data_IF_028303169275
#
_entry.id   IF_028303169275
#
_cell.length_a   1.000
_cell.length_b   1.000
_cell.length_c   1.000
_cell.angle_alpha   90.00
_cell.angle_beta   90.00
_cell.angle_gamma   90.00
#
_symmetry.space_group_name_H-M   'P 1'
#
loop_
_entity.id
_entity.type
_entity.pdbx_description
1 polymer ?
#
# COMPACT_ATOMS: atom_id res chain seq x y z
N UNK A 1 -0.83 0.18 24.19
CA UNK A 1 -0.54 -1.01 23.10
C UNK A 1 -0.38 -0.30 21.67
N UNK A 2 0.30 -0.04 20.71
CA UNK A 2 -0.07 0.27 19.30
C UNK A 2 -1.06 -1.25 18.45
N UNK A 3 -1.89 -0.56 17.86
CA UNK A 3 -2.51 -1.77 17.14
C UNK A 3 -1.64 -2.41 16.31
N UNK A 4 -2.08 -3.85 15.75
CA UNK A 4 -1.00 -4.49 14.65
C UNK A 4 -0.88 -3.83 13.15
N UNK A 5 -2.01 -2.92 13.35
CA UNK A 5 -2.43 -1.78 12.11
C UNK A 5 -0.99 -0.94 12.05
N UNK A 6 -1.06 -0.48 12.86
CA UNK A 6 0.11 0.70 13.40
C UNK A 6 1.43 0.06 12.89
N UNK A 7 1.36 -1.45 13.70
CA UNK A 7 3.00 -1.87 13.63
C UNK A 7 3.33 -2.40 12.11
N UNK A 8 2.21 -2.12 11.14
CA UNK A 8 2.56 -2.78 9.90
C UNK A 8 2.91 -1.53 9.30
N UNK A 9 1.97 -0.21 9.14
CA UNK A 9 2.37 1.15 8.69
C UNK A 9 3.66 1.28 9.30
N UNK A 10 4.15 1.53 10.44
CA UNK A 10 5.60 1.51 11.00
C UNK A 10 6.27 1.09 9.77
N UNK A 11 6.29 -0.75 9.75
CA UNK A 11 6.87 -1.53 8.90
C UNK A 11 6.96 -1.24 7.29
N UNK A 12 6.00 -0.67 6.61
CA UNK A 12 5.92 -0.41 5.48
C UNK A 12 6.25 0.89 4.90
N UNK A 13 6.52 1.47 6.24
CA UNK A 13 7.19 3.14 6.05
C UNK A 13 8.88 2.63 5.96
N UNK A 14 9.34 1.92 6.94
CA UNK A 14 10.89 1.15 6.93
C UNK A 14 11.08 0.70 5.85
N UNK A 15 10.26 -0.48 5.38
CA UNK A 15 10.70 -0.82 4.24
C UNK A 15 10.37 -0.53 2.93
N UNK A 16 10.08 0.78 2.84
CA UNK A 16 9.11 1.31 1.50
C UNK A 16 10.00 0.95 0.19
N UNK A 17 11.71 1.27 0.46
CA UNK A 17 12.35 1.02 -0.70
C UNK A 17 12.18 -0.51 -1.24
N UNK A 18 12.79 -1.39 -0.48
CA UNK A 18 12.41 -2.60 -0.37
C UNK A 18 11.10 -3.19 -1.82
N UNK A 19 10.15 -2.61 -0.93
CA UNK A 19 8.63 -3.12 -1.68
C UNK A 19 8.89 -2.32 -2.77
N UNK A 20 8.87 -0.91 -2.97
CA UNK A 20 9.20 -0.11 -4.57
C UNK A 20 9.77 -1.15 -5.36
N UNK A 21 10.85 -1.67 -5.08
CA UNK A 21 11.70 -2.30 -5.90
C UNK A 21 11.32 -4.33 -6.39
N UNK A 22 10.69 -4.34 -5.42
CA UNK A 22 10.02 -5.87 -5.60
C UNK A 22 8.54 -5.48 -6.38
N UNK A 23 8.03 -4.01 -6.34
CA UNK A 23 7.11 -3.72 -7.64
C UNK A 23 7.64 -3.29 -9.04
N UNK A 24 8.73 -2.89 -8.94
CA UNK A 24 9.35 -2.72 -10.06
C UNK A 24 9.61 -4.21 -10.67
N UNK A 25 10.07 -5.06 -10.22
CA UNK A 25 10.18 -6.27 -10.67
C UNK A 25 8.39 -7.03 -11.44
N UNK A 26 7.48 -6.39 -11.02
CA UNK A 26 6.08 -7.02 -10.77
C UNK A 26 5.45 -6.55 -12.40
N UNK A 27 4.71 -6.82 -13.26
CA UNK A 27 4.54 -6.98 -14.74
C UNK A 27 2.98 -5.53 -14.52
N UNK A 28 2.95 -4.62 -15.15
CA UNK A 28 2.50 -4.21 -15.28
C UNK A 28 0.32 -4.49 -14.45
N UNK A 29 0.25 -5.27 -16.02
CA UNK A 29 -1.18 -5.73 -15.71
C UNK A 29 -1.63 -6.50 -13.82
N UNK A 30 -0.28 -6.93 -13.57
CA UNK A 30 -0.85 -6.86 -11.98
C UNK A 30 -0.26 -5.97 -11.48
N UNK A 31 0.35 -4.47 -11.38
CA UNK A 31 0.39 -3.70 -10.34
C UNK A 31 -0.82 -2.79 -10.89
N UNK A 32 -1.80 -2.87 -11.91
CA UNK A 32 -3.34 -2.15 -12.08
C UNK A 32 -3.79 -2.61 -11.23
N UNK A 33 -3.96 -4.36 -11.27
CA UNK A 33 -5.12 -4.84 -10.22
C UNK A 33 -4.20 -4.36 -8.77
N UNK A 34 -3.52 -4.37 -8.50
CA UNK A 34 -2.65 -4.35 -6.84
C UNK A 34 -3.74 -2.91 -6.54
N UNK A 35 -3.13 -1.98 -7.65
CA UNK A 35 -3.92 -0.13 -7.64
C UNK A 35 -5.05 -0.45 -7.38
N UNK A 36 -6.21 -0.88 -7.97
CA UNK A 36 -7.50 -1.41 -7.88
C UNK A 36 -8.09 -2.09 -6.79
N UNK A 37 -7.45 -3.20 -6.31
CA UNK A 37 -7.66 -3.45 -4.83
C UNK A 37 -7.62 -2.59 -3.80
N UNK A 38 -6.09 -1.72 -3.64
CA UNK A 38 -5.95 -0.80 -2.68
C UNK A 38 -7.28 0.08 -2.48
N UNK A 39 -7.52 0.65 -3.75
CA UNK A 39 -8.74 1.51 -3.58
C UNK A 39 -9.94 1.12 -3.05
N UNK A 40 -10.28 -0.53 -3.35
CA UNK A 40 -11.51 -0.65 -2.89
C UNK A 40 -11.34 -0.91 -1.17
N UNK A 41 -10.17 -1.41 -0.67
CA UNK A 41 -10.08 -1.76 0.56
C UNK A 41 -9.91 -0.58 1.29
N UNK A 42 -9.42 0.84 0.90
CA UNK A 42 -9.37 1.93 1.36
C UNK A 42 -10.74 2.63 1.08
N UNK A 43 -11.69 2.33 0.41
CA UNK A 43 -12.67 2.55 0.72
C UNK A 43 -13.55 2.39 1.94
N UNK A 44 -13.41 0.61 1.95
CA UNK A 44 -13.68 -0.22 2.98
C UNK A 44 -13.27 0.24 4.03
N UNK A 45 -12.25 0.71 4.34
CA UNK A 45 -11.61 0.77 5.56
C UNK A 45 -11.99 2.57 6.03
N UNK A 46 -12.32 3.22 4.93
CA UNK A 46 -13.18 4.67 5.42
C UNK A 46 -14.65 4.35 5.80
N UNK A 47 -15.65 3.56 5.01
CA UNK A 47 -16.33 3.30 5.75
C UNK A 47 -16.57 2.55 6.71
N UNK A 48 -15.68 1.89 7.00
CA UNK A 48 -15.49 1.55 8.76
C UNK A 48 -15.00 1.87 9.70
N UNK A 49 -14.60 3.32 10.01
CA UNK A 49 -13.76 4.27 10.29
C UNK A 49 -12.79 3.97 10.40
N UNK A 50 -11.53 3.03 10.06
CA UNK A 50 -10.56 2.06 10.56
C UNK A 50 -9.49 2.87 10.08
N UNK A 51 -8.98 4.72 10.43
CA UNK A 51 -8.24 5.27 10.00
C UNK A 51 -6.74 4.50 9.64
N UNK A 52 -6.05 3.76 10.36
CA UNK A 52 -5.12 3.23 10.43
C UNK A 52 -4.94 2.15 9.28
N UNK A 53 -6.15 1.27 9.21
CA UNK A 53 -6.21 0.50 7.16
C UNK A 53 -5.92 1.19 6.58
N UNK A 54 -6.84 2.54 6.62
CA UNK A 54 -6.72 3.62 5.31
C UNK A 54 -5.38 4.16 5.52
N UNK A 55 -4.75 4.45 6.39
CA UNK A 55 -3.48 5.02 6.35
C UNK A 55 -2.54 3.88 5.54
N UNK A 56 -2.42 2.71 6.08
CA UNK A 56 -1.39 1.42 5.41
C UNK A 56 -2.11 1.58 3.72
N UNK A 57 -2.94 1.49 3.66
CA UNK A 57 -3.33 1.19 1.84
C UNK A 57 -2.89 2.31 0.99
N UNK A 58 -3.30 3.92 1.67
CA UNK A 58 -2.62 4.80 0.83
C UNK A 58 -1.21 4.65 0.92
N UNK A 59 0.26 4.29 1.69
CA UNK A 59 1.46 3.87 1.58
C UNK A 59 1.30 3.19 0.75
N UNK A 60 0.60 2.12 0.67
CA UNK A 60 1.43 0.49 -0.24
C UNK A 60 0.87 1.08 -1.67
N UNK A 61 -0.72 1.96 -1.82
CA UNK A 61 -0.85 2.59 -3.16
C UNK A 61 0.13 3.34 -3.51
N UNK A 62 0.72 4.47 -2.60
CA UNK A 62 1.78 5.45 -3.17
C UNK A 62 3.02 4.80 -3.46
N UNK A 63 3.50 3.31 -2.55
CA UNK A 63 5.03 2.95 -3.34
C UNK A 63 4.69 2.26 -4.64
N UNK A 64 3.35 1.62 -4.53
CA UNK A 64 3.08 0.86 -5.77
C UNK A 64 3.33 1.85 -7.51
N UNK A 65 2.55 3.14 -7.09
CA UNK A 65 2.64 3.83 -8.05
C UNK A 65 4.13 4.66 -8.78
N UNK A 66 4.67 4.51 -7.48
CA UNK A 66 6.29 4.87 -7.61
C UNK A 66 7.20 3.94 -8.25
N UNK A 67 6.68 2.73 -8.12
CA UNK A 67 7.18 1.37 -8.56
C UNK A 67 6.99 0.96 -10.09
N UNK A 68 6.02 1.77 -10.46
CA UNK A 68 5.31 2.10 -11.77
C UNK A 68 5.86 3.02 -12.47
N UNK A 69 6.10 4.29 -11.82
CA UNK A 69 6.57 5.67 -12.76
C UNK A 69 7.97 4.73 -12.62
N UNK A 70 9.28 4.45 -11.98
CA UNK A 70 10.46 4.39 -11.80
C UNK A 70 10.67 3.47 -12.98
N UNK A 71 9.95 2.32 -13.13
CA UNK A 71 10.80 1.39 -14.13
C UNK A 71 11.02 2.16 -15.40
#
# INVERSE_FOLDING_TARGET
MKSTTQLKLDDALLNAENYIEQMKTMDDKKLSKNLDLFREQMERAYRQGNKEAYELLCEYERQTIIARLSK
#
